data_IF_476948679814
#
_entry.id   IF_476948679814
#
_cell.length_a   1.000
_cell.length_b   1.000
_cell.length_c   1.000
_cell.angle_alpha   90.00
_cell.angle_beta   90.00
_cell.angle_gamma   90.00
#
_symmetry.space_group_name_H-M   'P 1'
#
loop_
_entity.id
_entity.type
_entity.pdbx_description
1 polymer ?
#
# COMPACT_ATOMS: atom_id res chain seq x y z
N UNK A 1 1.80 -18.59 -22.75
CA UNK A 1 0.62 -18.13 -22.38
C UNK A 1 0.57 -18.86 -20.89
N UNK A 2 1.22 -18.01 -19.65
CA UNK A 2 0.69 -18.31 -18.78
C UNK A 2 0.10 -17.10 -17.99
N UNK A 3 -1.14 -17.12 -17.46
CA UNK A 3 -2.02 -16.65 -17.02
C UNK A 3 -1.67 -16.45 -15.57
N UNK A 4 -1.54 -14.89 -15.70
CA UNK A 4 -1.70 -14.37 -13.99
C UNK A 4 -3.25 -14.22 -13.55
N UNK A 5 -3.28 -14.48 -12.67
CA UNK A 5 -4.62 -14.31 -12.16
C UNK A 5 -4.96 -13.31 -11.46
N UNK A 6 -5.96 -12.46 -11.10
CA UNK A 6 -6.03 -11.35 -10.75
C UNK A 6 -7.90 -10.86 -10.35
N UNK A 7 -8.03 -10.30 -9.33
CA UNK A 7 -9.14 -10.00 -8.97
C UNK A 7 -9.81 -8.55 -8.44
N UNK A 8 -10.70 -7.94 -9.30
CA UNK A 8 -10.91 -6.55 -9.51
C UNK A 8 -11.61 -6.75 -8.10
N UNK A 9 -11.46 -5.91 -7.52
CA UNK A 9 -12.39 -4.57 -6.31
C UNK A 9 -13.09 -3.60 -7.17
N UNK A 10 -14.14 -3.74 -7.58
CA UNK A 10 -15.46 -2.27 -7.49
C UNK A 10 -16.14 -2.13 -6.78
N UNK A 11 -15.96 -1.29 -6.07
CA UNK A 11 -17.39 -1.28 -4.84
C UNK A 11 -18.02 0.45 -5.50
N UNK A 12 -19.59 -0.11 -6.32
CA UNK A 12 -20.00 1.02 -6.82
C UNK A 12 -20.73 1.77 -5.32
N UNK A 13 -20.93 3.46 -5.74
CA UNK A 13 -21.96 4.18 -4.51
C UNK A 13 -21.45 5.99 -5.76
N UNK A 14 -22.29 6.36 -5.85
CA UNK A 14 -22.91 7.56 -6.80
C UNK A 14 -22.53 8.82 -5.96
N UNK A 15 -21.65 9.69 -6.71
CA UNK A 15 -21.46 10.70 -5.46
C UNK A 15 -21.72 12.15 -6.05
N UNK A 16 -23.14 11.66 -5.80
CA UNK A 16 -23.65 13.51 -5.89
C UNK A 16 -24.93 13.96 -4.60
N UNK A 17 -25.25 12.77 -3.72
CA UNK A 17 -25.50 12.66 -2.41
C UNK A 17 -24.48 12.60 -0.84
N UNK A 18 -23.33 12.76 -1.24
CA UNK A 18 -22.71 12.30 -0.04
C UNK A 18 -22.99 13.70 1.28
N UNK A 19 -22.96 14.55 0.78
CA UNK A 19 -23.24 15.61 2.29
C UNK A 19 -24.13 15.14 2.94
N UNK A 20 -25.87 14.82 2.29
CA UNK A 20 -26.95 14.94 2.83
C UNK A 20 -27.00 13.23 3.45
N UNK A 21 -26.35 12.52 2.71
CA UNK A 21 -26.34 11.05 2.88
C UNK A 21 -25.66 10.13 3.69
N UNK A 22 -24.37 10.86 4.21
CA UNK A 22 -23.68 10.43 5.10
C UNK A 22 -24.40 10.96 6.67
N UNK A 23 -24.98 11.73 6.82
CA UNK A 23 -25.99 12.44 7.48
C UNK A 23 -27.61 11.41 7.66
N UNK A 24 -27.99 10.97 6.80
CA UNK A 24 -29.58 10.08 6.55
C UNK A 24 -28.73 8.78 7.14
N UNK A 25 -27.68 8.11 6.79
CA UNK A 25 -27.65 6.75 6.86
C UNK A 25 -26.72 6.75 8.49
N UNK A 26 -26.56 7.82 9.04
CA UNK A 26 -26.39 7.95 10.83
C UNK A 26 -27.64 7.86 11.80
N UNK A 27 -29.00 7.68 10.51
CA UNK A 27 -30.23 7.30 11.27
C UNK A 27 -30.89 6.25 11.04
N UNK A 28 -30.48 5.71 10.14
CA UNK A 28 -31.19 3.88 10.20
C UNK A 28 -30.64 2.71 10.57
N UNK A 29 -30.72 2.65 11.85
CA UNK A 29 -30.14 1.53 12.38
C UNK A 29 -31.65 0.57 11.77
N UNK A 30 -30.88 -0.37 11.02
CA UNK A 30 -31.66 -1.77 10.94
C UNK A 30 -31.09 -2.66 11.89
N UNK A 31 -31.69 -3.04 12.68
CA UNK A 31 -31.72 -3.91 13.92
C UNK A 31 -32.05 -5.11 13.45
N UNK A 32 -30.85 -5.94 13.05
CA UNK A 32 -31.62 -7.96 12.73
C UNK A 32 -30.76 -8.32 13.80
N UNK A 33 -31.06 -8.67 14.68
CA UNK A 33 -30.45 -9.44 16.08
C UNK A 33 -31.28 -10.90 15.19
N UNK A 34 -29.88 -11.34 14.85
CA UNK A 34 -30.09 -13.18 14.97
C UNK A 34 -28.24 -13.19 15.88
N UNK A 35 -28.39 -13.71 17.30
CA UNK A 35 -27.29 -14.29 17.93
C UNK A 35 -26.65 -15.31 16.74
N UNK A 36 -25.40 -15.89 15.91
CA UNK A 36 -25.05 -16.55 15.46
C UNK A 36 -23.83 -17.06 16.32
N UNK A 37 -23.91 -17.70 16.86
CA UNK A 37 -22.95 -18.80 17.85
C UNK A 37 -22.12 -19.28 16.75
N UNK A 38 -21.41 -17.71 16.35
CA UNK A 38 -19.73 -18.09 15.86
C UNK A 38 -18.89 -19.03 16.46
N UNK A 39 -19.10 -20.21 16.35
CA UNK A 39 -18.01 -21.36 16.98
C UNK A 39 -17.31 -20.83 15.51
N UNK A 40 -16.08 -20.35 16.33
CA UNK A 40 -14.83 -19.31 15.81
C UNK A 40 -13.59 -20.71 14.80
N UNK A 41 -14.00 -21.02 13.77
CA UNK A 41 -13.61 -21.84 12.91
C UNK A 41 -12.35 -20.75 12.00
N UNK A 42 -11.18 -20.84 12.06
CA UNK A 42 -10.49 -20.47 11.69
C UNK A 42 -10.78 -20.53 9.92
N UNK A 43 -10.37 -19.23 9.21
CA UNK A 43 -10.61 -19.24 7.71
C UNK A 43 -8.99 -19.74 7.18
N UNK A 44 -9.53 -20.06 5.67
CA UNK A 44 -8.05 -20.82 4.94
C UNK A 44 -7.09 -19.49 4.97
N UNK A 45 -7.32 -18.18 4.75
CA UNK A 45 -6.66 -17.31 4.98
C UNK A 45 -5.61 -17.40 6.21
N UNK A 46 -6.19 -17.58 7.47
CA UNK A 46 -5.72 -17.40 8.81
C UNK A 46 -4.79 -18.57 8.48
N UNK A 47 -5.15 -19.65 8.21
CA UNK A 47 -4.55 -21.02 8.48
C UNK A 47 -3.53 -20.72 7.33
N UNK A 48 -3.16 -20.48 6.54
CA UNK A 48 -2.25 -19.75 5.40
C UNK A 48 -1.41 -19.07 6.15
N UNK A 49 -1.64 -18.03 6.57
CA UNK A 49 -0.64 -17.17 7.23
C UNK A 49 0.05 -17.34 9.13
N UNK A 50 -0.28 -18.64 9.09
CA UNK A 50 -0.02 -19.19 10.34
C UNK A 50 1.73 -19.65 10.44
N UNK A 51 2.12 -19.11 11.31
CA UNK A 51 3.54 -19.33 11.49
C UNK A 51 4.42 -18.57 10.43
N UNK A 52 3.83 -17.75 9.52
CA UNK A 52 4.56 -16.56 8.52
C UNK A 52 5.31 -15.69 9.17
N UNK A 53 6.25 -15.17 8.73
CA UNK A 53 6.66 -13.80 8.70
C UNK A 53 6.24 -13.14 7.78
N UNK A 54 6.37 -11.91 7.89
CA UNK A 54 6.13 -10.79 7.00
C UNK A 54 6.77 -9.80 7.07
N UNK A 55 7.45 -8.83 5.61
CA UNK A 55 8.06 -8.20 5.95
C UNK A 55 6.82 -6.72 4.91
N UNK A 56 6.72 -5.80 5.53
CA UNK A 56 6.44 -4.74 5.35
C UNK A 56 7.27 -3.53 5.22
N UNK A 57 7.31 -2.30 3.95
CA UNK A 57 7.67 -1.72 3.50
C UNK A 57 7.52 -0.41 3.53
N UNK A 58 7.08 0.84 4.04
CA UNK A 58 5.64 1.97 4.01
C UNK A 58 5.17 1.18 5.55
N UNK A 59 5.44 0.50 6.48
CA UNK A 59 4.81 0.20 7.46
C UNK A 59 3.87 1.73 8.27
N UNK A 60 4.86 2.56 8.31
CA UNK A 60 4.27 3.65 9.01
C UNK A 60 3.42 4.85 8.01
N UNK A 61 2.81 4.29 6.97
CA UNK A 61 2.08 4.90 6.24
C UNK A 61 0.61 4.18 6.33
N UNK A 62 -0.15 5.32 6.00
CA UNK A 62 -1.83 5.04 5.75
C UNK A 62 -2.19 3.53 6.07
N UNK A 63 -2.20 3.19 4.68
CA UNK A 63 -2.17 1.80 4.06
C UNK A 63 -1.42 0.58 4.99
N UNK A 64 0.41 0.50 5.52
CA UNK A 64 1.07 -0.30 6.05
C UNK A 64 0.51 -0.26 7.35
N UNK A 65 -0.28 1.18 8.20
CA UNK A 65 -0.52 0.78 9.47
C UNK A 65 -1.96 0.42 9.79
N UNK A 66 -2.81 0.25 8.69
CA UNK A 66 -4.13 -0.67 8.72
C UNK A 66 -3.35 -1.87 8.29
N UNK A 67 -2.87 -2.44 7.25
CA UNK A 67 -2.26 -3.81 7.25
C UNK A 67 -2.08 -4.02 8.50
N UNK A 68 -0.91 -3.97 9.15
CA UNK A 68 -0.39 -4.39 10.65
C UNK A 68 -1.17 -4.63 11.82
N UNK A 69 -2.34 -3.23 11.60
CA UNK A 69 -3.71 -3.31 12.52
C UNK A 69 -4.18 -4.74 12.03
N UNK A 70 -4.38 -4.92 10.70
CA UNK A 70 -5.32 -6.23 10.33
C UNK A 70 -4.96 -7.64 10.63
N UNK A 71 -3.78 -7.81 10.25
CA UNK A 71 -2.76 -8.51 10.37
C UNK A 71 -2.60 -8.79 12.31
N UNK A 72 -1.94 -7.95 12.76
CA UNK A 72 -2.37 -8.81 14.00
C UNK A 72 -3.56 -8.67 15.13
N UNK A 73 -4.31 -8.06 14.59
CA UNK A 73 -5.86 -8.30 15.15
C UNK A 73 -6.92 -9.38 14.68
N UNK A 74 -7.09 -9.41 13.29
CA UNK A 74 -7.93 -10.43 12.80
C UNK A 74 -6.62 -11.70 12.15
N UNK A 75 -5.66 -11.98 12.34
CA UNK A 75 -4.47 -12.62 11.44
C UNK A 75 -4.26 -13.26 12.70
N UNK A 76 -4.59 -13.51 13.71
CA UNK A 76 -3.60 -14.00 15.11
C UNK A 76 -2.14 -14.68 14.91
N UNK A 77 -2.64 -15.33 14.17
CA UNK A 77 -1.27 -16.83 14.21
C UNK A 77 -0.11 -16.32 12.80
N UNK A 78 0.22 -15.10 12.51
CA UNK A 78 1.04 -14.33 12.10
C UNK A 78 1.87 -14.58 12.92
N UNK A 79 3.24 -15.25 12.59
CA UNK A 79 4.60 -14.86 13.59
C UNK A 79 5.10 -13.56 13.82
N UNK A 80 5.33 -13.14 13.02
CA UNK A 80 6.23 -11.79 13.39
C UNK A 80 5.74 -10.99 11.44
N UNK A 81 5.74 -9.24 12.32
CA UNK A 81 5.82 -8.77 10.96
C UNK A 81 7.06 -7.88 11.02
N UNK A 82 7.45 -7.82 10.21
CA UNK A 82 8.85 -6.71 10.48
C UNK A 82 8.43 -5.54 9.42
N UNK A 83 8.92 -4.46 10.18
CA UNK A 83 8.39 -3.57 9.96
C UNK A 83 9.44 -2.45 9.38
N UNK A 84 9.81 -2.11 8.18
CA UNK A 84 10.34 -0.91 7.59
C UNK A 84 10.36 0.10 8.24
N UNK A 85 11.51 0.70 9.02
CA UNK A 85 11.16 2.08 9.73
C UNK A 85 12.44 2.77 9.31
N UNK A 86 12.05 4.38 8.62
CA UNK A 86 13.51 5.49 8.16
C UNK A 86 13.51 5.51 9.49
N UNK A 87 14.51 6.26 9.87
CA UNK A 87 15.19 7.14 10.84
C UNK A 87 14.30 8.50 10.33
N UNK A 88 14.01 9.28 11.07
CA UNK A 88 13.84 10.72 10.77
C UNK A 88 14.16 11.53 11.91
N UNK A 89 14.63 12.74 11.34
CA UNK A 89 15.74 13.64 12.28
C UNK A 89 14.82 14.21 13.16
N UNK A 90 15.64 13.74 14.56
CA UNK A 90 14.78 13.90 16.15
C UNK A 90 14.21 12.73 16.59
N UNK A 91 13.95 11.67 15.91
CA UNK A 91 13.49 10.41 16.50
C UNK A 91 13.87 9.25 16.02
N UNK A 92 14.44 8.62 16.51
CA UNK A 92 14.65 7.03 16.42
C UNK A 92 13.26 6.35 15.83
N UNK A 93 13.97 4.93 15.07
CA UNK A 93 12.43 3.81 14.99
C UNK A 93 12.10 3.86 16.25
N UNK A 94 12.35 3.16 17.00
CA UNK A 94 11.31 2.85 18.45
C UNK A 94 10.49 3.86 19.00
N UNK A 95 10.14 4.96 18.98
CA UNK A 95 9.99 6.28 19.36
C UNK A 95 8.47 6.21 18.48
N UNK A 96 9.14 6.00 17.03
CA UNK A 96 8.07 6.12 15.81
C UNK A 96 7.23 4.89 15.90
N UNK A 97 7.56 3.72 16.65
CA UNK A 97 6.87 2.26 16.60
C UNK A 97 5.85 3.17 17.97
N UNK A 98 6.12 3.30 18.87
CA UNK A 98 5.51 3.88 20.59
C UNK A 98 4.63 4.94 19.97
N UNK A 99 4.90 5.60 18.97
CA UNK A 99 4.05 6.98 18.45
C UNK A 99 2.91 6.49 17.85
N UNK A 100 3.14 5.49 16.71
CA UNK A 100 2.09 4.61 16.27
C UNK A 100 1.07 3.95 16.77
N UNK A 101 2.09 2.96 17.92
CA UNK A 101 0.83 2.30 18.95
C UNK A 101 0.02 3.09 19.90
N UNK A 102 0.08 4.76 19.80
CA UNK A 102 -0.83 5.64 20.55
C UNK A 102 -1.90 6.01 19.89
N UNK A 103 -1.78 5.51 18.66
CA UNK A 103 -2.91 6.20 17.70
C UNK A 103 -4.08 5.30 17.52
N UNK A 104 -5.56 5.92 17.45
CA UNK A 104 -6.96 5.51 17.86
C UNK A 104 -7.10 4.20 17.20
N UNK A 105 -6.11 3.98 15.62
CA UNK A 105 -6.04 3.01 15.37
C UNK A 105 -5.90 1.47 16.15
N UNK A 106 -4.88 1.75 16.76
CA UNK A 106 -4.52 0.30 17.61
C UNK A 106 -5.25 0.37 18.51
N UNK A 107 -6.09 1.17 19.37
CA UNK A 107 -6.73 1.26 20.31
C UNK A 107 -7.56 -0.08 20.63
N UNK A 108 -8.09 -1.25 19.83
CA UNK A 108 -8.85 -2.39 20.04
C UNK A 108 -7.59 -3.34 20.24
N UNK A 109 -6.01 -3.07 19.45
CA UNK A 109 -5.14 -3.83 20.06
C UNK A 109 -4.68 -4.22 21.15
N UNK A 110 -4.44 -2.34 21.74
CA UNK A 110 -3.61 -2.15 22.90
C UNK A 110 -4.98 -3.13 24.41
N UNK A 111 -6.19 -2.44 24.42
CA UNK A 111 -7.43 -3.05 24.95
C UNK A 111 -7.26 -4.31 25.45
N UNK A 112 -7.45 -5.46 24.32
CA UNK A 112 -8.53 -6.74 23.82
C UNK A 112 -7.17 -7.83 23.77
N UNK A 113 -6.34 -7.44 23.04
CA UNK A 113 -5.32 -8.38 22.47
C UNK A 113 -3.63 -7.96 22.61
N UNK A 114 -3.28 -6.87 23.85
CA UNK A 114 -1.69 -6.10 23.97
C UNK A 114 -0.49 -7.30 23.45
N UNK A 115 -0.68 -8.59 23.62
CA UNK A 115 0.34 -9.73 23.57
C UNK A 115 0.60 -9.60 22.05
N UNK A 116 -0.14 -9.13 21.43
CA UNK A 116 0.13 -9.09 20.10
C UNK A 116 1.27 -8.01 19.44
N UNK A 117 1.30 -7.15 20.17
CA UNK A 117 2.11 -5.96 19.83
C UNK A 117 3.46 -6.23 19.94
N UNK A 118 3.88 -7.57 20.87
CA UNK A 118 5.68 -7.75 20.57
C UNK A 118 5.93 -8.59 19.42
N UNK A 119 4.91 -9.06 18.33
CA UNK A 119 5.13 -9.47 17.12
C UNK A 119 5.38 -8.65 15.66
N UNK A 120 5.05 -7.20 16.14
CA UNK A 120 5.80 -5.82 15.30
C UNK A 120 7.01 -5.85 16.00
N UNK A 121 7.89 -5.91 14.76
CA UNK A 121 9.68 -5.85 14.72
C UNK A 121 9.85 -4.87 14.19
N UNK A 122 10.50 -3.50 14.49
CA UNK A 122 11.29 -2.81 13.78
C UNK A 122 12.61 -3.29 12.94
N UNK A 123 12.30 -3.10 11.50
CA UNK A 123 13.44 -3.03 10.68
C UNK A 123 14.06 -1.23 10.67
N UNK A 124 15.59 -1.52 11.17
CA UNK A 124 16.20 0.17 10.63
C UNK A 124 16.78 0.17 9.00
N UNK A 125 16.11 1.25 8.18
CA UNK A 125 16.32 1.19 6.90
C UNK A 125 15.28 1.96 6.13
N UNK A 126 15.91 2.11 4.89
CA UNK A 126 15.30 3.12 3.67
C UNK A 126 15.55 2.37 2.76
N UNK A 127 14.80 2.74 2.13
CA UNK A 127 14.12 1.81 0.69
C UNK A 127 15.36 2.84 -0.63
N UNK A 128 15.70 3.86 0.10
CA UNK A 128 16.65 4.86 -1.10
C UNK A 128 18.16 3.96 -0.45
N UNK A 129 18.40 2.93 0.27
CA UNK A 129 19.81 2.93 0.35
C UNK A 129 20.15 1.40 -0.10
N UNK A 130 21.32 1.05 -0.47
CA UNK A 130 21.22 -0.61 -1.02
C UNK A 130 21.16 -1.19 0.03
N UNK A 131 20.58 -2.68 -0.37
CA UNK A 131 20.30 -3.44 1.00
C UNK A 131 19.23 -2.83 2.04
N UNK A 132 18.46 -1.50 1.35
CA UNK A 132 17.67 -0.89 2.17
C UNK A 132 18.20 -0.25 3.50
N UNK A 133 19.38 -0.05 3.57
CA UNK A 133 20.18 0.58 4.56
C UNK A 133 20.32 -0.20 5.61
N UNK A 134 19.93 -1.60 5.71
CA UNK A 134 19.50 -2.40 6.82
C UNK A 134 20.74 -3.32 7.17
N UNK A 135 21.46 -3.49 8.44
CA UNK A 135 22.15 -4.29 9.00
C UNK A 135 22.78 -5.43 9.01
N UNK A 136 23.67 -6.09 8.26
CA UNK A 136 23.80 -7.63 8.15
C UNK A 136 23.29 -8.80 8.68
N UNK A 137 23.33 -8.73 10.13
CA UNK A 137 23.19 -9.50 10.92
C UNK A 137 21.28 -9.58 10.71
N UNK A 138 20.65 -8.25 10.55
CA UNK A 138 19.21 -8.21 10.57
C UNK A 138 18.64 -8.56 8.94
N UNK A 139 19.90 -8.64 7.85
CA UNK A 139 19.30 -8.57 6.43
C UNK A 139 19.64 -10.57 6.53
N UNK A 140 20.29 -10.81 7.29
CA UNK A 140 20.50 -12.25 6.59
C UNK A 140 18.93 -13.05 7.60
N UNK A 141 18.73 -12.85 8.75
CA UNK A 141 17.57 -13.02 9.21
C UNK A 141 16.02 -12.51 8.39
N UNK A 142 16.07 -12.02 7.70
CA UNK A 142 15.04 -11.58 6.82
C UNK A 142 15.22 -11.97 5.64
N UNK A 143 16.20 -12.90 5.21
CA UNK A 143 16.41 -13.82 4.05
C UNK A 143 16.34 -15.14 4.32
N UNK A 144 16.04 -15.27 5.68
CA UNK A 144 15.60 -16.72 6.01
C UNK A 144 14.81 -16.89 6.54
N UNK A 145 14.13 -15.83 6.89
CA UNK A 145 12.44 -16.27 7.28
C UNK A 145 11.11 -15.20 6.84
N UNK A 146 11.29 -14.48 5.89
CA UNK A 146 10.43 -13.63 5.65
C UNK A 146 9.48 -14.68 4.41
N UNK A 147 8.31 -14.87 4.50
CA UNK A 147 7.66 -15.77 3.61
C UNK A 147 7.23 -14.61 2.33
N UNK A 148 6.51 -13.62 3.16
CA UNK A 148 6.01 -12.35 2.25
C UNK A 148 6.35 -10.85 2.67
N UNK A 149 6.16 -10.57 1.55
CA UNK A 149 6.40 -9.05 1.44
C UNK A 149 5.47 -7.91 0.89
N UNK A 150 5.22 -7.11 1.89
CA UNK A 150 4.12 -5.54 1.16
C UNK A 150 4.90 -4.76 1.05
N UNK A 151 5.19 -4.58 -0.45
CA UNK A 151 6.05 -3.41 -0.45
C UNK A 151 4.91 -2.49 -0.80
N UNK A 152 4.48 -1.28 0.87
CA UNK A 152 4.07 -0.10 0.05
C UNK A 152 4.90 1.15 0.35
N UNK A 153 6.04 1.24 0.44
CA UNK A 153 6.97 2.48 0.65
C UNK A 153 6.41 3.34 -1.07
N UNK A 154 5.96 4.36 -0.98
CA UNK A 154 6.43 4.94 -2.56
C UNK A 154 6.00 6.65 -1.52
N UNK A 155 6.27 7.92 -2.65
CA UNK A 155 5.83 8.66 -2.30
C UNK A 155 4.81 9.04 -3.23
N UNK A 156 3.81 9.89 -2.62
CA UNK A 156 2.16 10.19 -3.06
C UNK A 156 2.52 11.52 -3.44
N UNK A 157 3.59 12.12 -3.14
CA UNK A 157 3.70 13.83 -4.01
C UNK A 157 3.63 14.27 -5.12
N UNK A 158 2.16 14.18 -5.85
CA UNK A 158 2.04 14.44 -7.06
C UNK A 158 2.33 15.60 -7.52
N UNK A 159 3.03 16.81 -6.81
CA UNK A 159 3.80 17.88 -7.72
C UNK A 159 5.52 17.67 -7.03
N UNK A 160 5.79 16.63 -6.63
CA UNK A 160 7.25 16.27 -6.27
C UNK A 160 8.10 16.24 -7.74
N UNK A 161 9.34 16.82 -7.76
CA UNK A 161 10.12 16.54 -8.62
C UNK A 161 10.08 15.04 -9.30
N UNK A 162 10.48 14.74 -10.67
CA UNK A 162 10.48 13.62 -10.99
C UNK A 162 11.79 12.64 -10.73
N UNK A 163 12.79 13.23 -10.22
CA UNK A 163 13.67 12.33 -9.31
C UNK A 163 13.26 12.28 -8.11
N UNK A 164 12.50 12.80 -7.43
CA UNK A 164 12.25 12.29 -5.97
C UNK A 164 11.31 10.89 -6.43
N UNK A 165 10.15 10.88 -7.57
CA UNK A 165 9.87 10.03 -7.93
C UNK A 165 10.35 8.74 -8.18
N UNK A 166 11.37 8.95 -9.23
CA UNK A 166 12.08 7.83 -9.73
C UNK A 166 12.95 7.18 -8.52
N UNK A 167 13.79 8.15 -7.58
CA UNK A 167 14.79 7.21 -6.84
C UNK A 167 13.74 6.36 -5.91
N UNK A 168 12.07 7.13 -5.13
CA UNK A 168 11.36 6.13 -4.34
C UNK A 168 10.49 5.20 -4.53
N UNK A 169 10.01 5.47 -5.95
CA UNK A 169 8.94 4.09 -6.17
C UNK A 169 9.70 4.02 -7.82
N UNK A 170 10.27 3.92 -8.27
CA UNK A 170 11.05 3.27 -9.13
C UNK A 170 12.51 2.09 -8.53
N UNK A 171 13.51 3.26 -8.59
CA UNK A 171 15.08 2.68 -8.07
C UNK A 171 14.93 1.69 -6.43
N UNK A 172 13.92 2.73 -5.71
CA UNK A 172 13.99 1.60 -4.33
C UNK A 172 12.78 0.34 -4.16
N UNK A 173 11.97 0.56 -5.68
CA UNK A 173 11.35 -1.00 -6.34
C UNK A 173 12.22 -1.96 -6.53
N UNK A 174 13.29 -1.19 -7.32
CA UNK A 174 14.45 -2.49 -7.46
C UNK A 174 15.37 -2.81 -6.18
N UNK A 175 15.79 -1.55 -5.52
CA UNK A 175 16.19 -2.30 -4.21
C UNK A 175 15.41 -3.36 -3.37
N UNK A 176 13.99 -3.14 -3.19
CA UNK A 176 12.89 -4.10 -2.67
C UNK A 176 12.79 -5.44 -3.34
N UNK A 177 12.89 -5.28 -4.40
CA UNK A 177 12.92 -6.76 -5.38
C UNK A 177 14.20 -7.20 -5.00
N UNK A 178 15.66 -7.09 -5.32
CA UNK A 178 16.43 -7.39 -5.10
C UNK A 178 16.87 -8.17 -4.12
N UNK A 179 16.16 -7.13 -2.76
CA UNK A 179 16.58 -7.99 -1.32
C UNK A 179 15.25 -9.15 -1.39
N UNK A 180 14.73 -9.46 -2.07
CA UNK A 180 13.62 -10.26 -1.97
C UNK A 180 14.02 -11.22 -2.79
N UNK A 181 14.77 -11.39 -4.16
CA UNK A 181 15.56 -12.35 -4.59
C UNK A 181 16.21 -13.42 -4.01
N UNK A 182 16.99 -12.71 -2.62
CA UNK A 182 17.49 -13.30 -1.76
C UNK A 182 16.68 -14.05 -0.62
N UNK A 183 15.54 -14.20 -0.50
CA UNK A 183 14.70 -14.33 0.26
C UNK A 183 14.40 -16.37 0.26
N UNK A 184 14.97 -17.44 0.98
CA UNK A 184 14.78 -18.58 0.46
C UNK A 184 13.25 -19.00 0.95
N UNK A 185 13.02 -18.33 1.86
CA UNK A 185 11.35 -19.10 1.80
C UNK A 185 10.06 -17.90 1.05
N UNK A 186 10.17 -17.14 0.35
CA UNK A 186 9.38 -15.90 -0.21
C UNK A 186 8.00 -16.75 -0.91
N UNK A 187 7.08 -16.31 -0.84
CA UNK A 187 6.52 -17.06 -1.16
C UNK A 187 4.98 -16.31 -2.14
N UNK A 188 5.52 -14.99 -1.69
CA UNK A 188 4.53 -13.95 -2.02
C UNK A 188 5.34 -12.58 -1.81
N UNK A 189 5.29 -11.86 -3.19
CA UNK A 189 5.57 -10.07 -3.13
C UNK A 189 4.75 -9.30 -3.85
N UNK A 190 3.64 -8.36 -2.95
CA UNK A 190 2.76 -7.84 -3.27
C UNK A 190 3.62 -5.99 -3.58
N UNK A 191 3.26 -5.96 -4.67
CA UNK A 191 3.84 -4.06 -4.79
C UNK A 191 2.54 -3.25 -5.42
N UNK A 192 2.80 -2.68 -3.93
CA UNK A 192 1.20 -1.55 -4.19
C UNK A 192 1.31 -0.74 -4.72
N UNK A 193 0.52 -0.85 -6.10
CA UNK A 193 0.46 0.64 -7.05
C UNK A 193 -0.52 1.63 -7.17
N UNK A 194 -1.06 1.59 -8.28
CA UNK A 194 -2.05 2.69 -7.97
C UNK A 194 -3.02 2.40 -9.18
N UNK A 195 -4.90 2.53 -9.58
CA UNK A 195 -5.30 2.53 -10.41
C UNK A 195 -5.44 3.30 -11.58
N UNK A 196 -4.18 4.73 -11.56
CA UNK A 196 -4.26 6.09 -12.07
C UNK A 196 -2.49 6.00 -12.58
N UNK A 197 -1.75 4.88 -12.93
CA UNK A 197 -0.75 4.82 -13.61
C UNK A 197 -0.78 4.49 -15.23
N UNK A 198 -1.80 4.50 -15.95
CA UNK A 198 -1.93 4.11 -16.67
C UNK A 198 -3.21 4.75 -17.52
N UNK A 199 -3.01 6.75 -17.59
CA UNK A 199 -3.96 7.23 -18.45
C UNK A 199 -3.87 7.46 -19.81
N UNK A 200 -2.97 6.50 -20.56
CA UNK A 200 -2.77 6.35 -21.71
C UNK A 200 -3.94 5.52 -22.57
N UNK A 201 -4.55 4.50 -21.27
CA UNK A 201 -5.84 3.63 -21.44
C UNK A 201 -7.17 4.26 -21.04
N UNK A 202 -7.89 4.09 -22.04
CA UNK A 202 -8.93 4.08 -21.50
C UNK A 202 -10.08 2.94 -21.01
N UNK A 203 -9.53 1.60 -21.62
CA UNK A 203 -10.14 0.64 -20.49
C UNK A 203 -8.98 0.01 -20.07
N UNK A 204 -8.87 -0.19 -18.57
CA UNK A 204 -7.30 -0.78 -18.33
C UNK A 204 -7.74 -1.99 -17.69
N UNK A 205 -7.39 -3.06 -19.09
CA UNK A 205 -6.78 -4.74 -18.21
C UNK A 205 -5.80 -5.02 -17.13
N UNK A 206 -6.41 -6.14 -16.48
CA UNK A 206 -5.37 -6.91 -15.71
C UNK A 206 -4.50 -7.47 -15.70
N UNK A 207 -3.66 -6.60 -16.35
CA UNK A 207 -2.14 -6.68 -17.04
C UNK A 207 -1.44 -5.94 -16.68
N UNK A 208 0.14 -6.36 -17.14
CA UNK A 208 1.38 -5.22 -16.90
C UNK A 208 1.52 -4.86 -18.24
N UNK A 209 0.91 -3.67 -18.61
CA UNK A 209 1.20 -3.11 -20.30
C UNK A 209 3.16 -2.82 -20.31
N UNK A 210 3.53 -2.24 -21.52
CA UNK A 210 4.93 -2.14 -21.63
C UNK A 210 4.99 -0.39 -21.26
N UNK A 211 5.94 -0.50 -20.74
CA UNK A 211 6.09 1.26 -19.95
C UNK A 211 5.90 2.20 -21.07
N UNK A 212 6.14 3.63 -20.85
CA UNK A 212 6.12 4.35 -21.36
C UNK A 212 8.15 5.02 -22.15
N UNK A 213 8.55 3.93 -21.41
CA UNK A 213 9.83 4.25 -21.50
C UNK A 213 10.68 3.10 -20.42
N UNK A 214 11.89 2.55 -20.81
CA UNK A 214 12.53 1.70 -20.13
C UNK A 214 13.13 2.12 -19.27
N UNK A 215 12.82 1.46 -17.64
CA UNK A 215 13.00 1.87 -16.35
C UNK A 215 14.63 1.84 -16.23
N UNK A 216 14.92 1.50 -16.57
CA UNK A 216 16.40 0.97 -16.47
C UNK A 216 17.12 2.41 -17.30
N UNK A 217 17.09 2.71 -18.16
CA UNK A 217 17.50 4.07 -19.01
C UNK A 217 17.53 5.07 -18.39
N UNK A 218 15.86 5.04 -17.87
CA UNK A 218 15.33 6.54 -17.34
C UNK A 218 16.02 6.33 -16.28
N UNK A 219 16.38 5.49 -15.28
CA UNK A 219 17.09 5.74 -14.06
C UNK A 219 18.37 5.94 -14.22
N UNK A 220 19.01 5.35 -15.58
CA UNK A 220 20.29 5.80 -15.80
C UNK A 220 20.66 7.40 -16.35
N UNK A 221 19.32 7.96 -17.07
CA UNK A 221 20.08 8.97 -17.50
C UNK A 221 19.55 10.04 -16.09
N UNK A 222 18.47 9.86 -16.03
CA UNK A 222 18.39 10.90 -14.10
C UNK A 222 19.48 10.96 -13.11
N UNK A 223 20.46 9.73 -13.45
CA UNK A 223 21.82 9.83 -12.58
C UNK A 223 22.91 10.35 -12.92
N UNK A 224 22.71 11.07 -14.53
CA UNK A 224 23.59 11.40 -14.58
C UNK A 224 23.20 13.35 -14.65
N UNK A 225 21.90 13.68 -14.76
CA UNK A 225 21.47 14.64 -14.98
C UNK A 225 21.44 15.65 -13.57
N UNK A 226 21.19 17.34 -13.70
CA UNK A 226 20.90 17.82 -12.56
C UNK A 226 19.50 17.91 -12.31
N UNK A 227 19.19 18.02 -10.59
CA UNK A 227 17.83 18.45 -10.72
C UNK A 227 17.39 19.53 -11.28
N UNK A 228 18.03 20.21 -11.57
CA UNK A 228 17.29 21.54 -12.97
C UNK A 228 17.02 20.71 -14.00
N UNK A 229 18.28 20.32 -14.80
CA UNK A 229 18.14 19.97 -15.85
C UNK A 229 16.95 18.87 -16.46
N UNK A 230 16.76 17.64 -15.64
CA UNK A 230 15.73 16.94 -15.00
C UNK A 230 14.40 17.31 -14.85
N UNK A 231 14.10 18.61 -14.42
CA UNK A 231 12.95 19.08 -13.71
C UNK A 231 12.28 19.89 -15.59
N UNK A 232 13.51 20.30 -16.20
CA UNK A 232 13.19 21.16 -17.61
C UNK A 232 12.57 19.97 -18.52
N UNK A 233 13.32 18.86 -18.89
CA UNK A 233 12.77 17.55 -19.08
C UNK A 233 11.70 16.83 -19.10
N UNK A 234 11.27 16.88 -17.51
CA UNK A 234 10.21 16.31 -17.05
C UNK A 234 8.78 16.61 -18.12
N UNK A 235 8.56 17.14 -18.19
CA UNK A 235 7.06 17.41 -19.19
C UNK A 235 7.06 16.19 -20.19
N UNK A 236 8.33 16.52 -21.43
CA UNK A 236 8.88 15.47 -22.25
C UNK A 236 8.79 14.11 -21.56
N UNK A 237 9.38 13.76 -20.37
CA UNK A 237 9.34 12.49 -20.45
C UNK A 237 8.35 11.95 -19.62
N UNK A 238 7.05 12.55 -18.92
CA UNK A 238 6.14 12.34 -18.57
C UNK A 238 5.04 11.86 -19.45
N UNK A 239 5.14 12.10 -20.70
CA UNK A 239 4.51 12.01 -22.21
C UNK A 239 3.00 12.15 -21.53
N UNK A 240 2.02 11.16 -21.82
CA UNK A 240 0.77 10.90 -21.14
C UNK A 240 0.34 11.36 -19.64
N UNK A 241 1.36 10.89 -19.19
CA UNK A 241 1.78 11.10 -17.36
C UNK A 241 1.17 12.66 -16.89
N UNK A 242 0.07 13.03 -15.63
CA UNK A 242 -0.01 14.17 -15.42
C UNK A 242 0.82 14.33 -14.59
N UNK A 243 1.49 13.54 -13.61
CA UNK A 243 2.66 13.72 -12.62
C UNK A 243 3.63 12.80 -12.51
N UNK A 244 4.57 12.90 -12.10
CA UNK A 244 5.61 12.02 -11.38
C UNK A 244 5.48 10.91 -10.61
N UNK A 245 4.47 10.88 -10.08
CA UNK A 245 3.75 9.69 -9.07
C UNK A 245 3.47 9.04 -10.15
N UNK A 246 2.33 9.02 -10.89
CA UNK A 246 1.75 8.16 -11.94
C UNK A 246 2.44 7.69 -13.21
N UNK A 247 3.94 8.32 -13.66
CA UNK A 247 4.78 7.76 -14.03
C UNK A 247 6.00 6.73 -13.76
N UNK A 248 6.37 7.48 -12.30
CA UNK A 248 7.29 6.80 -11.22
C UNK A 248 6.49 5.13 -11.03
N UNK A 249 5.36 4.76 -10.44
CA UNK A 249 4.44 3.97 -10.14
C UNK A 249 4.48 3.07 -12.05
N UNK A 250 4.30 3.51 -12.97
CA UNK A 250 4.03 2.87 -14.09
C UNK A 250 5.32 2.14 -14.44
N UNK A 251 6.70 2.91 -14.29
CA UNK A 251 7.86 2.19 -14.55
C UNK A 251 8.00 1.16 -13.53
N UNK A 252 7.59 1.42 -12.35
CA UNK A 252 7.77 0.05 -11.15
C UNK A 252 7.13 -0.71 -11.69
N UNK A 253 5.89 -0.89 -11.86
CA UNK A 253 4.82 -1.88 -12.35
C UNK A 253 5.48 -2.95 -13.84
N UNK A 254 6.59 -2.41 -14.46
CA UNK A 254 7.31 -2.70 -15.63
C UNK A 254 8.47 -3.97 -14.69
N UNK A 255 9.34 -3.28 -13.71
CA UNK A 255 10.33 -3.80 -13.02
C UNK A 255 10.39 -4.52 -12.02
N UNK A 256 8.61 -4.75 -11.29
CA UNK A 256 7.90 -5.86 -10.76
C UNK A 256 7.53 -7.32 -11.93
N UNK A 257 7.08 -6.83 -13.11
CA UNK A 257 6.88 -7.83 -14.24
C UNK A 257 8.48 -8.23 -14.62
N UNK A 258 9.37 -7.56 -15.01
CA UNK A 258 10.99 -8.25 -14.90
C UNK A 258 11.16 -9.27 -14.19
N UNK A 259 10.61 -8.90 -12.79
CA UNK A 259 11.19 -10.17 -11.87
C UNK A 259 10.20 -11.14 -11.59
N UNK A 260 9.04 -11.14 -12.36
CA UNK A 260 8.23 -12.22 -12.21
C UNK A 260 8.71 -13.45 -12.62
N UNK A 261 9.90 -14.10 -13.55
CA UNK A 261 9.85 -15.08 -13.51
C UNK A 261 11.07 -15.74 -12.38
N UNK A 262 11.48 -15.00 -11.32
CA UNK A 262 12.43 -15.56 -10.40
C UNK A 262 11.56 -14.68 -9.15
N UNK A 263 10.43 -14.19 -8.85
CA UNK A 263 10.03 -14.03 -7.60
C UNK A 263 8.34 -14.10 -7.57
N UNK A 264 7.84 -14.13 -6.75
CA UNK A 264 5.89 -14.14 -6.87
C UNK A 264 5.21 -12.95 -6.82
N UNK A 265 5.98 -12.42 -8.15
CA UNK A 265 5.46 -11.05 -7.55
C UNK A 265 3.52 -10.99 -7.84
N UNK A 266 2.97 -9.95 -7.52
CA UNK A 266 1.47 -9.81 -8.02
C UNK A 266 1.63 -7.87 -7.62
N UNK A 267 0.81 -7.39 -8.41
CA UNK A 267 0.65 -5.88 -8.72
C UNK A 267 -1.07 -5.51 -7.97
N UNK A 268 -1.09 -4.57 -7.20
CA UNK A 268 -2.48 -3.85 -6.69
C UNK A 268 -2.47 -2.89 -6.94
N UNK A 269 -3.60 -2.46 -7.58
CA UNK A 269 -3.64 -0.72 -8.61
C UNK A 269 -5.15 -0.47 -7.37
N UNK A 270 -4.84 -0.21 -5.91
CA UNK A 270 -6.34 0.54 -5.20
C UNK A 270 -6.79 1.86 -6.26
N UNK A 271 -7.62 2.18 -6.21
CA UNK A 271 -8.54 3.73 -6.75
C UNK A 271 -8.53 4.69 -5.58
N UNK A 272 -8.71 5.78 -5.52
CA UNK A 272 -8.21 6.73 -4.56
C UNK A 272 -9.04 5.96 -3.00
N UNK A 273 -7.79 5.84 -2.12
CA UNK A 273 -8.09 5.39 -1.11
C UNK A 273 -8.69 6.36 -0.20
N UNK A 274 -10.05 6.44 0.54
CA UNK A 274 -10.39 7.29 1.64
C UNK A 274 -10.40 6.54 3.07
N UNK A 275 -11.11 7.07 4.09
CA UNK A 275 -11.11 6.44 5.19
C UNK A 275 -12.13 5.30 5.27
N UNK A 276 -11.43 4.82 6.73
CA UNK A 276 -12.07 3.36 6.93
C UNK A 276 -13.78 3.33 6.77
N UNK A 277 -14.22 2.46 6.31
CA UNK A 277 -15.54 2.69 6.44
C UNK A 277 -16.11 1.62 7.71
N UNK A 278 -15.36 0.55 8.39
CA UNK A 278 -15.61 -0.16 9.45
C UNK A 278 -14.26 -0.64 10.56
N UNK A 279 -13.53 -1.34 10.04
CA UNK A 279 -12.51 -1.44 10.55
C UNK A 279 -11.19 -0.81 10.35
N UNK A 280 -9.94 -0.48 11.33
CA UNK A 280 -10.82 -0.86 12.93
C UNK A 280 -11.34 0.16 13.73
N UNK A 281 -11.45 1.17 13.00
CA UNK A 281 -12.72 2.23 13.15
C UNK A 281 -13.10 3.16 12.34
N UNK A 282 -14.38 3.39 11.78
CA UNK A 282 -14.75 3.92 10.71
C UNK A 282 -14.40 5.52 10.83
N UNK A 283 -14.17 5.85 9.65
CA UNK A 283 -13.74 7.19 9.53
C UNK A 283 -12.44 7.35 9.33
N UNK A 284 -11.70 6.40 9.87
CA UNK A 284 -9.81 6.13 10.48
C UNK A 284 -8.88 6.85 8.99
N UNK A 285 -8.49 8.14 9.14
CA UNK A 285 -7.49 8.41 8.19
C UNK A 285 -6.18 9.41 9.19
N UNK A 286 -5.08 9.24 8.75
CA UNK A 286 -4.07 9.69 9.13
C UNK A 286 -2.99 11.04 8.51
N UNK A 287 -3.79 11.15 7.15
CA UNK A 287 -3.34 12.36 6.59
C UNK A 287 -4.11 13.02 5.87
N UNK A 288 -4.33 14.53 5.26
CA UNK A 288 -4.79 14.94 4.63
C UNK A 288 -5.18 15.02 3.18
N UNK A 289 -4.15 13.94 2.47
CA UNK A 289 -3.66 14.02 1.00
C UNK A 289 -4.90 14.08 -0.24
N UNK A 290 -4.80 14.44 -0.74
CA UNK A 290 -5.90 14.24 -2.10
C UNK A 290 -7.81 14.63 -1.59
N UNK A 291 -8.25 13.70 -1.77
CA UNK A 291 -10.35 13.67 -1.17
C UNK A 291 -9.99 14.12 0.17
N UNK A 292 -9.42 13.23 1.17
CA UNK A 292 -9.53 13.55 2.56
C UNK A 292 -9.19 14.87 3.05
N UNK A 293 -8.37 15.80 2.52
CA UNK A 293 -8.13 17.47 2.90
C UNK A 293 -9.21 18.25 2.96
N UNK A 294 -10.55 17.41 0.99
CA UNK A 294 -11.61 18.00 0.77
C UNK A 294 -12.56 17.90 1.82
N UNK A 295 -12.69 16.86 2.05
CA UNK A 295 -13.71 16.09 3.24
C UNK A 295 -13.77 16.52 4.34
N UNK A 296 -12.59 16.24 5.14
CA UNK A 296 -12.47 17.40 6.42
C UNK A 296 -12.64 19.18 6.35
N UNK A 297 -12.42 19.09 5.59
CA UNK A 297 -12.54 20.64 5.06
C UNK A 297 -14.03 21.22 5.21
N UNK A 298 -14.58 20.50 4.15
CA UNK A 298 -16.29 20.16 4.14
C UNK A 298 -17.03 19.80 5.39
N UNK A 299 -16.31 19.21 6.43
CA UNK A 299 -16.72 18.69 7.40
C UNK A 299 -16.55 19.47 8.55
N UNK A 300 -15.75 20.71 8.64
CA UNK A 300 -15.43 21.21 9.14
C UNK A 300 -16.51 22.74 9.24
N UNK A 301 -17.18 22.83 7.81
CA UNK A 301 -17.57 23.92 7.30
C UNK A 301 -16.73 25.08 6.72
N UNK A 302 -15.45 25.50 6.67
CA UNK A 302 -14.33 25.87 5.47
C UNK A 302 -14.46 25.60 4.27
N UNK A 303 -14.90 24.71 3.73
CA UNK A 303 -14.90 24.26 2.20
C UNK A 303 -16.21 24.04 1.87
N UNK A 304 -17.20 25.05 1.75
CA UNK A 304 -18.47 25.24 1.19
C UNK A 304 -18.90 24.89 -0.03
N UNK A 305 -18.22 24.72 -1.21
CA UNK A 305 -18.24 24.80 -2.44
C UNK A 305 -16.83 24.17 -2.93
N UNK A 306 -16.88 23.49 -4.00
CA UNK A 306 -16.05 23.15 -4.85
C UNK A 306 -16.22 22.98 -6.71
N UNK A 307 -15.23 23.66 -7.18
CA UNK A 307 -15.42 23.41 -8.60
C UNK A 307 -15.46 22.09 -8.86
N UNK A 308 -16.06 21.83 -10.10
CA UNK A 308 -16.37 20.14 -10.45
C UNK A 308 -17.32 20.17 -11.71
N UNK A 309 -17.09 19.01 -12.53
CA UNK A 309 -18.08 18.40 -13.24
C UNK A 309 -18.96 17.43 -12.54
N UNK A 310 -20.02 17.82 -12.37
CA UNK A 310 -21.44 16.73 -11.87
C UNK A 310 -21.33 15.40 -12.53
N UNK A 311 -20.73 15.42 -13.40
CA UNK A 311 -20.96 13.89 -14.66
C UNK A 311 -19.64 13.45 -14.19
N UNK A 312 -18.64 14.09 -14.05
CA UNK A 312 -17.69 12.66 -13.48
C UNK A 312 -17.73 11.96 -12.28
N UNK A 313 -17.65 10.74 -12.62
CA UNK A 313 -17.31 10.06 -11.20
C UNK A 313 -16.15 9.67 -10.41
N UNK A 314 -16.24 9.76 -9.45
CA UNK A 314 -14.64 9.04 -8.54
C UNK A 314 -14.94 7.99 -8.39
N UNK A 315 -13.60 7.11 -8.81
CA UNK A 315 -13.55 6.22 -7.93
C UNK A 315 -12.57 5.92 -6.91
N UNK A 316 -13.25 5.35 -5.62
CA UNK A 316 -12.66 5.03 -4.31
C UNK A 316 -12.99 3.93 -3.77
N UNK A 317 -11.64 3.65 -2.65
CA UNK A 317 -12.02 2.65 -1.88
C UNK A 317 -11.58 2.78 -0.66
N UNK A 318 -12.40 2.17 0.73
CA UNK A 318 -12.10 2.59 1.72
C UNK A 318 -10.71 1.85 1.85
N UNK A 319 -10.01 2.31 3.00
CA UNK A 319 -8.76 1.81 3.27
C UNK A 319 -8.65 0.75 4.04
N UNK A 320 -9.63 0.51 4.45
CA UNK A 320 -10.28 -1.28 5.60
C UNK A 320 -10.17 -2.32 4.50
N UNK A 321 -11.00 -2.31 3.20
CA UNK A 321 -11.56 -2.78 2.35
C UNK A 321 -10.20 -2.87 1.48
N UNK A 322 -9.75 -2.26 0.70
CA UNK A 322 -8.53 -2.76 0.16
C UNK A 322 -7.63 -3.12 1.20
N UNK A 323 -7.36 -3.09 2.22
CA UNK A 323 -6.33 -3.68 3.45
C UNK A 323 -6.96 -5.58 3.41
N UNK A 324 -7.97 -5.46 3.41
CA UNK A 324 -8.76 -6.66 3.79
C UNK A 324 -8.32 -7.72 2.51
N UNK A 325 -8.72 -6.73 1.05
CA UNK A 325 -8.49 -7.61 -0.06
C UNK A 325 -6.55 -7.71 -0.63
N UNK A 326 -5.78 -6.99 -0.18
CA UNK A 326 -4.41 -6.99 0.24
C UNK A 326 -4.43 -8.52 0.43
N UNK A 327 -4.54 -8.67 1.79
CA UNK A 327 -4.64 -9.83 2.65
C UNK A 327 -4.71 -10.77 1.92
N UNK A 328 -5.81 -11.13 1.21
CA UNK A 328 -6.50 -12.14 0.39
C UNK A 328 -5.70 -12.49 -0.78
N UNK A 329 -5.27 -11.24 -1.24
CA UNK A 329 -4.35 -11.70 -2.70
C UNK A 329 -3.17 -12.24 -2.41
N UNK A 330 -2.70 -11.17 -1.68
CA UNK A 330 -0.90 -11.96 -0.95
C UNK A 330 -1.33 -13.58 -0.87
N UNK A 331 -2.40 -14.44 0.03
CA UNK A 331 -3.34 -15.65 -0.19
C UNK A 331 -3.15 -16.29 -1.30
N UNK A 332 -4.33 -15.87 -2.17
CA UNK A 332 -4.21 -16.51 -3.22
C UNK A 332 -2.68 -16.22 -4.27
N UNK A 333 -1.84 -15.71 -4.41
CA UNK A 333 -0.35 -15.57 -4.82
C UNK A 333 -0.06 -16.52 -4.51
N UNK A 334 0.04 -16.57 -2.78
CA UNK A 334 0.99 -17.65 -2.41
C UNK A 334 0.52 -19.31 -2.58
N UNK A 335 -0.70 -19.72 -2.85
CA UNK A 335 -1.36 -21.29 -3.31
C UNK A 335 -0.98 -21.45 -4.42
N UNK A 336 -0.80 -20.51 -5.27
CA UNK A 336 -0.84 -20.48 -7.22
C UNK A 336 0.95 -20.55 -7.36
N UNK A 337 1.59 -20.08 -6.56
CA UNK A 337 3.22 -20.01 -6.28
C UNK A 337 3.50 -21.97 -6.23
N UNK A 338 3.14 -22.73 -6.59
CA UNK A 338 3.64 -24.23 -6.41
C UNK A 338 4.72 -24.31 -7.63
N UNK A 339 5.60 -24.03 -7.35
CA UNK A 339 7.11 -23.55 -8.92
C UNK A 339 7.36 -25.06 -8.71
#
# INVERSE_FOLDING_TARGET
MNSVVFLKLTGFFVLVSAALCVLKILFLQFNWGYPLLFNKMSSEVNEWYKGRKVFVTGALGLMGKVLIEKLLYSVPDVDCVYALVRSKRGKNPETRIEDMWKLPLFKRIREEKPHVMKKLIPVIGDIMYDDLGIEKPQLEKLYNEVSIIFHFAATLRLEAPLKEGLEMNTKGTIRVLEMAKKMKNLVSFIHLSTAFCYPDYERMAEKVFDPPANPHEVLRAASWLTDEQLNLLAPAIYQKHPNSYTYSKRLAEALVKESYPQLPTVVVRPSIVTPSLKDPMPGWVDNLNGPVGLMVGAGKGVIRSMHCYGHYHAEVIPVDIAINSIVVIAYQTGRETKR
#
